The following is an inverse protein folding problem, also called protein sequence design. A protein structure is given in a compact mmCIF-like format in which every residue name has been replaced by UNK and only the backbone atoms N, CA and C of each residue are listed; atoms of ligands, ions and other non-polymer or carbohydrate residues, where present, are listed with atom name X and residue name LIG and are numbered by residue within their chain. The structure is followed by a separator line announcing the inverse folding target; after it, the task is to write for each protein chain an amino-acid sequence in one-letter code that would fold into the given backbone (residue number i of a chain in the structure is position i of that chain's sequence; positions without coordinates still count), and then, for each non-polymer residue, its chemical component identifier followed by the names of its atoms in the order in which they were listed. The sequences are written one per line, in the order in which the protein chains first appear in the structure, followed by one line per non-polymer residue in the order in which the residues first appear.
data_IF_108790438491
#
_entry.id   IF_108790438491
#
_cell.length_a   1.000
_cell.length_b   1.000
_cell.length_c   1.000
_cell.angle_alpha   90.00
_cell.angle_beta   90.00
_cell.angle_gamma   90.00
#
_symmetry.space_group_name_H-M   'P 1'
#
loop_
_entity.id
_entity.type
_entity.pdbx_description
1 polymer ?
#
# COMPACT_ATOMS: atom_id res chain seq x y z
N UNK A 1 -24.86 -6.81 9.12
CA UNK A 1 -24.91 -7.14 7.42
C UNK A 1 -23.59 -8.08 7.62
N UNK A 2 -23.50 -9.04 7.04
CA UNK A 2 -22.25 -9.60 6.70
C UNK A 2 -21.13 -8.73 5.93
N UNK A 3 -20.33 -8.49 5.97
CA UNK A 3 -19.18 -7.88 4.87
C UNK A 3 -18.97 -8.32 3.61
N UNK A 4 -19.37 -7.87 2.58
CA UNK A 4 -18.69 -8.59 1.38
C UNK A 4 -17.75 -8.40 0.52
N UNK A 5 -16.40 -8.35 1.20
CA UNK A 5 -15.22 -8.09 0.71
C UNK A 5 -14.84 -8.48 -0.88
N UNK A 6 -15.20 -9.44 -1.11
CA UNK A 6 -15.23 -9.96 -2.45
C UNK A 6 -16.06 -9.12 -3.63
N UNK A 7 -17.25 -8.74 -3.06
CA UNK A 7 -18.27 -8.22 -4.14
C UNK A 7 -17.73 -6.57 -4.11
N UNK A 8 -17.45 -6.02 -2.84
CA UNK A 8 -16.27 -5.10 -3.12
C UNK A 8 -15.63 -4.52 -3.50
N UNK A 9 -14.78 -5.39 -3.38
CA UNK A 9 -13.13 -5.63 -4.55
C UNK A 9 -13.72 -6.28 -6.13
N UNK A 10 -14.92 -6.54 -6.48
CA UNK A 10 -15.19 -6.94 -7.67
C UNK A 10 -15.97 -5.54 -8.31
N UNK A 11 -16.72 -4.91 -7.49
CA UNK A 11 -17.43 -3.96 -7.99
C UNK A 11 -16.57 -2.36 -8.03
N UNK A 12 -15.47 -2.44 -7.44
CA UNK A 12 -14.55 -1.43 -7.16
C UNK A 12 -13.36 -1.65 -8.74
N UNK A 13 -13.30 -2.67 -8.94
CA UNK A 13 -11.99 -3.41 -9.70
C UNK A 13 -13.03 -2.80 -11.81
N UNK A 14 -14.05 -3.32 -11.22
CA UNK A 14 -14.81 -3.29 -12.79
C UNK A 14 -15.51 -1.76 -12.90
N UNK A 15 -15.37 -0.81 -11.97
CA UNK A 15 -15.73 0.78 -12.06
C UNK A 15 -14.21 1.22 -12.19
N UNK A 16 -13.13 0.39 -12.66
CA UNK A 16 -11.66 0.82 -13.28
C UNK A 16 -11.59 0.40 -14.55
N UNK A 17 -12.20 -0.57 -15.36
CA UNK A 17 -11.79 -1.04 -16.35
C UNK A 17 -13.03 -0.50 -17.22
N UNK A 18 -12.28 0.28 -18.11
CA UNK A 18 -13.25 0.96 -19.06
C UNK A 18 -13.65 -0.01 -20.42
N UNK A 19 -14.54 0.20 -21.52
CA UNK A 19 -14.65 -1.03 -22.34
C UNK A 19 -13.92 -0.97 -23.13
N UNK A 20 -13.26 0.30 -23.37
CA UNK A 20 -12.28 0.19 -24.67
C UNK A 20 -11.34 -0.09 -24.34
N UNK A 21 -10.72 -0.80 -22.81
CA UNK A 21 -9.80 -1.78 -22.13
C UNK A 21 -9.82 -2.97 -22.87
N UNK A 22 -11.09 -3.46 -23.05
CA UNK A 22 -11.39 -5.05 -23.67
C UNK A 22 -12.28 -4.60 -25.09
N UNK A 23 -11.62 -3.95 -25.46
CA UNK A 23 -12.28 -4.27 -26.99
C UNK A 23 -13.89 -4.04 -27.55
N UNK A 24 -14.32 -3.53 -26.12
CA UNK A 24 -15.66 -3.16 -26.50
C UNK A 24 -15.68 -1.50 -26.57
N UNK A 25 -16.78 -1.19 -27.56
CA UNK A 25 -17.09 0.32 -28.13
C UNK A 25 -17.56 0.69 -26.90
N UNK A 26 -16.99 2.49 -26.71
CA UNK A 26 -17.36 3.21 -25.85
C UNK A 26 -18.51 4.10 -25.87
N UNK A 27 -19.28 4.02 -27.05
CA UNK A 27 -20.35 4.50 -27.57
C UNK A 27 -21.49 4.94 -26.31
N UNK A 28 -21.95 6.48 -26.85
CA UNK A 28 -23.51 6.72 -26.07
C UNK A 28 -23.02 7.71 -24.77
N UNK A 29 -24.45 8.55 -24.11
CA UNK A 29 -24.46 8.85 -22.74
C UNK A 29 -24.43 7.83 -21.86
N UNK A 30 -23.27 7.37 -21.21
CA UNK A 30 -23.41 6.02 -20.15
C UNK A 30 -23.69 6.91 -18.77
N UNK A 31 -23.91 5.90 -17.67
CA UNK A 31 -24.33 6.66 -16.25
C UNK A 31 -22.70 6.16 -15.80
N UNK A 32 -22.27 4.78 -16.04
CA UNK A 32 -21.15 4.53 -15.17
C UNK A 32 -19.43 4.33 -16.37
N UNK A 33 -18.31 5.29 -15.95
CA UNK A 33 -17.45 5.03 -17.05
C UNK A 33 -16.53 4.15 -16.66
N UNK A 34 -16.74 2.62 -16.05
CA UNK A 34 -15.99 1.45 -16.45
C UNK A 34 -17.35 0.39 -16.83
N UNK A 35 -17.03 -0.38 -16.63
CA UNK A 35 -17.58 -1.54 -17.38
C UNK A 35 -19.01 -2.22 -16.70
N UNK A 36 -20.04 -2.70 -17.44
CA UNK A 36 -21.01 -2.63 -16.86
C UNK A 36 -21.18 -4.41 -16.31
N UNK A 37 -22.06 -4.55 -15.52
CA UNK A 37 -22.40 -6.50 -14.99
C UNK A 37 -22.03 -7.21 -15.95
N UNK A 38 -22.93 -7.33 -17.34
CA UNK A 38 -23.66 -7.26 -18.49
C UNK A 38 -22.30 -7.21 -19.73
N UNK A 39 -21.55 -6.33 -19.54
CA UNK A 39 -20.26 -6.71 -20.75
C UNK A 39 -19.28 -7.54 -19.89
N UNK A 40 -18.59 -7.58 -18.17
CA UNK A 40 -17.86 -8.24 -17.73
C UNK A 40 -18.25 -9.43 -17.90
N UNK A 41 -19.83 -9.83 -17.38
CA UNK A 41 -20.40 -11.56 -17.45
C UNK A 41 -20.20 -12.16 -18.67
N UNK A 42 -20.18 -11.13 -19.81
CA UNK A 42 -20.05 -11.57 -21.02
C UNK A 42 -18.81 -11.92 -21.42
N UNK A 43 -18.06 -11.13 -21.16
CA UNK A 43 -16.11 -11.58 -21.60
C UNK A 43 -15.34 -12.36 -20.41
N UNK A 44 -16.51 -12.43 -19.17
CA UNK A 44 -15.73 -13.85 -18.17
C UNK A 44 -16.52 -15.24 -18.22
N UNK A 45 -17.34 -15.34 -19.46
CA UNK A 45 -18.23 -16.23 -19.86
C UNK A 45 -18.99 -16.92 -19.03
N UNK A 46 -19.83 -15.98 -18.07
CA UNK A 46 -20.41 -16.37 -17.14
C UNK A 46 -21.78 -15.71 -17.23
N UNK A 47 -22.79 -16.33 -16.16
CA UNK A 47 -24.29 -15.51 -16.54
C UNK A 47 -24.48 -13.94 -15.53
N UNK A 48 -24.97 -13.08 -16.39
CA UNK A 48 -25.05 -11.46 -15.67
C UNK A 48 -25.61 -11.96 -14.21
N UNK A 49 -26.38 -12.65 -13.86
CA UNK A 49 -27.08 -13.22 -13.03
C UNK A 49 -26.21 -13.40 -11.60
N UNK A 50 -25.11 -14.53 -11.91
CA UNK A 50 -23.96 -15.33 -11.62
C UNK A 50 -23.42 -14.09 -10.80
N UNK A 51 -22.75 -12.67 -11.63
CA UNK A 51 -22.04 -12.14 -11.26
C UNK A 51 -22.51 -11.38 -10.02
N UNK A 52 -23.73 -10.98 -10.27
CA UNK A 52 -24.77 -10.01 -9.79
C UNK A 52 -24.94 -10.90 -8.29
N UNK A 53 -24.95 -12.06 -8.65
CA UNK A 53 -25.11 -12.24 -6.70
C UNK A 53 -23.58 -12.41 -6.17
N UNK A 54 -22.49 -12.45 -6.76
CA UNK A 54 -21.02 -12.13 -6.11
C UNK A 54 -20.99 -11.28 -5.82
N UNK A 55 -21.36 -9.90 -6.34
CA UNK A 55 -21.21 -8.54 -6.10
C UNK A 55 -22.04 -8.37 -4.93
N UNK A 56 -23.28 -8.72 -4.64
CA UNK A 56 -24.52 -8.97 -3.71
C UNK A 56 -23.92 -9.86 -2.32
N UNK A 57 -22.87 -10.97 -2.21
CA UNK A 57 -22.35 -11.98 -1.64
C UNK A 57 -23.64 -12.92 -1.13
N UNK A 58 -24.29 -13.55 -2.07
CA UNK A 58 -25.41 -14.25 -2.03
C UNK A 58 -24.57 -15.70 -2.75
N UNK A 59 -23.76 -15.36 -3.79
CA UNK A 59 -22.61 -16.81 -3.90
C UNK A 59 -21.59 -15.84 -3.36
N UNK A 60 -20.31 -17.29 -2.78
CA UNK A 60 -19.24 -16.31 -2.17
C UNK A 60 -18.07 -17.74 -2.40
N UNK A 61 -18.18 -18.41 -3.31
CA UNK A 61 -17.42 -19.22 -3.54
C UNK A 61 -16.95 -19.97 -5.11
N UNK A 62 -17.03 -18.91 -5.70
CA UNK A 62 -16.74 -18.69 -7.44
C UNK A 62 -15.47 -20.00 -7.35
N UNK A 63 -15.40 -20.87 -8.57
CA UNK A 63 -14.19 -21.66 -8.86
C UNK A 63 -13.06 -20.89 -9.57
N UNK A 64 -11.88 -21.50 -9.42
CA UNK A 64 -10.53 -21.26 -9.90
C UNK A 64 -10.45 -20.29 -10.72
N UNK A 65 -11.24 -21.62 -11.69
CA UNK A 65 -11.06 -20.50 -12.98
C UNK A 65 -11.94 -19.51 -13.37
N UNK A 66 -13.44 -19.57 -12.42
CA UNK A 66 -14.02 -18.19 -12.61
C UNK A 66 -13.43 -17.02 -12.56
N UNK A 67 -12.55 -17.26 -11.34
CA UNK A 67 -11.49 -15.95 -10.39
C UNK A 67 -10.95 -15.60 -11.76
N UNK A 68 -10.32 -16.57 -12.22
CA UNK A 68 -9.11 -16.30 -13.20
C UNK A 68 -9.35 -15.60 -14.08
N UNK A 69 -10.68 -15.72 -15.01
CA UNK A 69 -11.53 -15.11 -15.90
C UNK A 69 -11.80 -14.26 -15.50
N UNK A 70 -12.35 -13.62 -14.25
CA UNK A 70 -12.38 -12.13 -13.39
C UNK A 70 -11.45 -11.44 -13.26
N UNK A 71 -10.18 -12.11 -13.18
CA UNK A 71 -8.71 -11.11 -13.09
C UNK A 71 -8.56 -10.80 -14.01
N UNK A 72 -8.82 -11.69 -15.64
CA UNK A 72 -7.78 -11.58 -16.94
C UNK A 72 -8.87 -10.18 -17.14
N UNK A 73 -10.55 -10.20 -17.80
CA UNK A 73 -11.43 -9.01 -17.56
C UNK A 73 -10.90 -8.29 -17.14
N UNK A 74 -10.57 -7.75 -15.75
CA UNK A 74 -10.48 -6.80 -14.95
C UNK A 74 -9.04 -6.28 -15.00
N UNK A 75 -8.01 -6.68 -15.74
CA UNK A 75 -6.41 -6.93 -16.22
C UNK A 75 -6.15 -6.70 -14.47
N UNK A 76 -6.49 -7.05 -13.57
CA UNK A 76 -5.51 -7.57 -12.69
C UNK A 76 -4.19 -7.67 -13.12
N UNK A 77 -3.43 -7.19 -12.26
CA UNK A 77 -1.96 -7.74 -11.83
C UNK A 77 -1.62 -9.34 -10.99
N UNK A 78 -0.68 -9.85 -10.95
CA UNK A 78 -0.39 -10.92 -10.32
C UNK A 78 -1.27 -11.02 -8.53
N UNK A 79 -0.65 -9.62 -7.96
CA UNK A 79 -1.06 -9.16 -6.94
C UNK A 79 -2.42 -8.94 -6.02
N UNK A 80 -2.99 -8.16 -7.44
CA UNK A 80 -4.33 -8.39 -7.69
C UNK A 80 -5.35 -9.41 -7.53
N UNK A 81 -4.56 -10.54 -8.36
CA UNK A 81 -5.26 -11.43 -9.00
C UNK A 81 -4.90 -12.47 -7.63
N UNK A 82 -4.23 -12.61 -6.88
CA UNK A 82 -3.89 -13.34 -5.93
C UNK A 82 -4.90 -12.84 -4.29
N UNK A 83 -5.08 -11.64 -4.35
CA UNK A 83 -5.71 -11.00 -3.68
C UNK A 83 -7.15 -11.68 -3.91
N UNK A 84 -7.25 -11.27 -4.87
CA UNK A 84 -8.98 -11.38 -5.19
C UNK A 84 -9.30 -13.49 -5.24
N UNK A 85 -8.40 -14.08 -5.61
CA UNK A 85 -8.65 -15.83 -4.75
C UNK A 85 -8.42 -15.47 -3.09
N UNK A 86 -7.68 -14.99 -2.66
CA UNK A 86 -8.12 -14.89 -1.10
C UNK A 86 -8.83 -14.30 -0.62
N UNK A 87 -9.46 -13.17 -1.52
CA UNK A 87 -10.74 -12.87 -0.89
C UNK A 87 -11.84 -14.06 -1.19
N UNK A 88 -12.26 -14.54 -2.18
CA UNK A 88 -13.04 -16.02 -2.01
C UNK A 88 -12.83 -17.51 -1.02
N UNK A 89 -11.87 -17.22 -0.63
CA UNK A 89 -11.15 -18.16 0.12
C UNK A 89 -11.66 -18.37 1.31
N UNK A 90 -12.37 -19.42 1.93
CA UNK A 90 -12.83 -19.83 3.52
C UNK A 90 -11.66 -18.30 4.18
N UNK A 91 -12.29 -17.79 4.84
CA UNK A 91 -11.52 -17.40 5.68
C UNK A 91 -10.58 -18.32 6.95
N UNK A 92 -9.42 -18.68 7.12
CA UNK A 92 -8.95 -19.53 8.35
C UNK A 92 -9.41 -18.98 9.31
N UNK A 93 -9.37 -19.41 10.34
CA UNK A 93 -9.51 -19.19 11.65
C UNK A 93 -8.15 -18.47 12.66
N UNK A 94 -8.48 -17.59 12.08
CA UNK A 94 -7.34 -16.25 12.49
C UNK A 94 -7.83 -16.45 14.18
N UNK A 95 -6.77 -16.61 15.38
CA UNK A 95 -7.17 -15.84 16.58
C UNK A 95 -6.45 -14.43 16.38
N UNK A 96 -7.36 -13.38 16.58
CA UNK A 96 -6.53 -12.25 16.82
C UNK A 96 -5.45 -12.42 17.63
N UNK A 97 -4.21 -12.01 16.86
CA UNK A 97 -3.39 -12.09 17.94
C UNK A 97 -3.49 -10.44 19.18
N UNK A 98 -3.35 -10.75 19.71
CA UNK A 98 -3.64 -9.43 20.79
C UNK A 98 -2.39 -8.72 20.75
N UNK A 99 -2.46 -7.44 20.19
CA UNK A 99 -1.30 -6.73 19.74
C UNK A 99 -0.38 -6.74 21.45
N UNK A 100 0.92 -7.19 21.19
CA UNK A 100 2.03 -7.59 22.73
C UNK A 100 1.99 -6.74 22.58
N UNK A 101 2.89 -5.77 23.35
CA UNK A 101 3.78 -5.25 23.88
C UNK A 101 5.37 -5.41 23.34
N UNK A 102 5.53 -6.69 22.99
CA UNK A 102 6.46 -6.91 22.17
C UNK A 102 6.56 -6.46 20.22
N UNK A 103 5.13 -5.95 20.29
CA UNK A 103 5.08 -5.74 18.65
C UNK A 103 5.48 -4.25 18.79
N UNK A 104 5.86 -3.40 19.84
CA UNK A 104 6.29 -2.10 19.85
C UNK A 104 8.06 -2.06 19.71
N UNK A 105 8.40 -3.58 20.29
CA UNK A 105 10.52 -3.62 20.83
C UNK A 105 10.74 -4.25 19.12
N UNK A 106 12.12 -2.97 18.90
CA UNK A 106 12.96 -3.40 17.65
C UNK A 106 13.89 -4.51 18.31
N UNK A 107 13.89 -5.69 17.29
CA UNK A 107 14.97 -6.67 17.18
C UNK A 107 16.29 -5.97 17.95
N UNK A 108 17.00 -6.37 18.76
CA UNK A 108 18.00 -5.71 19.28
C UNK A 108 19.65 -5.46 18.17
N UNK A 109 19.38 -6.45 17.98
CA UNK A 109 20.05 -6.38 16.09
C UNK A 109 20.32 -5.43 15.47
N UNK A 110 18.57 -5.09 15.29
CA UNK A 110 18.48 -4.79 14.07
C UNK A 110 18.51 -3.15 14.74
N UNK A 111 18.16 -2.82 15.94
CA UNK A 111 18.05 -1.27 16.37
C UNK A 111 19.76 -1.41 16.55
N UNK A 112 20.74 -2.08 16.85
CA UNK A 112 21.92 -1.92 16.24
C UNK A 112 22.97 -1.22 15.33
N UNK A 113 22.10 -2.10 14.52
CA UNK A 113 22.37 -2.07 12.71
C UNK A 113 22.70 -0.37 12.55
N UNK A 114 20.65 -0.01 12.71
CA UNK A 114 20.26 1.02 12.44
C UNK A 114 21.22 2.34 12.98
N UNK A 115 21.61 1.93 14.15
CA UNK A 115 21.98 3.24 15.02
C UNK A 115 23.94 3.30 14.78
N UNK A 116 24.14 2.48 14.95
CA UNK A 116 25.78 2.30 14.80
C UNK A 116 26.40 2.27 13.58
N UNK A 117 25.67 0.98 12.58
CA UNK A 117 26.56 0.87 10.94
C UNK A 117 26.41 1.49 10.14
N UNK A 118 24.75 1.80 10.06
CA UNK A 118 24.19 2.84 8.78
C UNK A 118 23.98 3.93 9.05
N UNK A 119 25.35 4.51 9.29
CA UNK A 119 25.19 6.07 9.60
C UNK A 119 24.57 6.64 8.42
N UNK A 120 25.84 6.64 7.24
CA UNK A 120 25.18 6.72 6.12
C UNK A 120 24.20 6.60 5.00
N UNK A 121 23.41 5.76 5.53
CA UNK A 121 22.05 5.17 5.23
C UNK A 121 20.65 5.36 5.60
N UNK A 122 19.95 6.09 5.36
CA UNK A 122 18.64 6.38 6.19
C UNK A 122 18.17 4.97 6.10
N UNK A 123 17.83 4.73 7.55
CA UNK A 123 16.94 3.49 7.70
C UNK A 123 15.81 3.61 9.41
N UNK A 124 15.24 3.14 9.00
CA UNK A 124 13.76 3.15 10.22
C UNK A 124 13.26 1.67 9.89
N UNK A 125 12.70 1.24 11.17
CA UNK A 125 11.60 -0.06 11.32
C UNK A 125 10.59 0.14 11.46
N UNK A 126 9.29 0.00 11.10
CA UNK A 126 8.31 0.28 10.49
C UNK A 126 7.64 -0.89 11.50
N UNK A 127 6.07 -0.94 12.08
CA UNK A 127 5.30 -2.02 12.64
C UNK A 127 4.33 -1.96 11.20
N UNK A 128 3.82 -3.49 12.04
CA UNK A 128 2.65 -3.58 11.22
C UNK A 128 1.83 -2.44 10.45
N UNK A 129 1.36 -1.87 11.72
CA UNK A 129 0.25 -0.98 11.30
C UNK A 129 1.43 0.57 10.66
N UNK A 130 2.23 0.81 10.28
CA UNK A 130 3.22 1.68 9.63
C UNK A 130 3.72 2.41 10.73
N UNK A 131 3.53 2.46 11.73
CA UNK A 131 4.22 3.08 12.91
C UNK A 131 5.42 3.03 12.78
N UNK A 132 5.99 4.16 13.24
CA UNK A 132 7.70 3.93 12.95
C UNK A 132 7.94 3.48 14.50
N UNK A 133 9.12 2.84 14.91
CA UNK A 133 9.49 1.98 16.04
C UNK A 133 10.62 2.33 16.34
N UNK A 134 11.67 2.51 15.72
CA UNK A 134 13.06 3.14 15.16
C UNK A 134 13.30 3.69 14.06
N UNK A 135 14.45 4.77 14.29
CA UNK A 135 15.03 5.46 12.87
C UNK A 135 15.97 5.94 13.03
N UNK A 136 17.09 5.51 12.37
CA UNK A 136 18.37 6.48 12.35
C UNK A 136 18.34 8.50 12.34
N UNK A 137 19.11 8.85 12.50
CA UNK A 137 19.49 10.37 12.79
C UNK A 137 19.07 10.81 11.00
N UNK A 138 19.70 10.15 10.38
CA UNK A 138 19.74 10.12 9.01
C UNK A 138 17.92 10.01 8.17
N UNK A 139 17.32 9.00 9.07
CA UNK A 139 16.47 8.80 8.57
C UNK A 139 15.13 9.89 9.02
N UNK A 140 15.48 10.38 9.83
CA UNK A 140 14.76 11.66 11.07
C UNK A 140 14.98 12.96 10.65
N UNK A 141 15.89 13.06 9.26
CA UNK A 141 16.79 14.30 8.74
C UNK A 141 16.09 14.15 7.17
N UNK A 142 15.92 13.06 6.78
CA UNK A 142 15.46 12.87 5.32
C UNK A 142 13.84 13.23 4.96
N UNK A 143 13.08 13.02 6.51
CA UNK A 143 11.70 12.84 6.15
C UNK A 143 10.83 13.01 7.63
N UNK A 144 10.68 13.81 7.42
CA UNK A 144 9.68 14.25 9.29
C UNK A 144 8.77 12.41 9.57
N UNK A 145 8.20 12.37 8.37
CA UNK A 145 7.44 11.10 8.55
C UNK A 145 8.69 9.40 9.32
N UNK A 146 9.89 9.76 9.16
CA UNK A 146 10.68 8.80 10.14
C UNK A 146 10.82 9.40 11.34
N UNK A 147 10.63 10.19 12.10
CA UNK A 147 10.26 10.64 14.09
C UNK A 147 9.64 9.07 14.25
N UNK A 148 10.10 8.83 15.33
CA UNK A 148 9.67 7.63 15.89
C UNK A 148 8.15 8.13 16.43
N UNK A 149 7.65 6.88 16.72
CA UNK A 149 5.97 7.05 16.99
C UNK A 149 5.01 7.75 15.95
N UNK A 150 5.73 8.26 14.85
CA UNK A 150 5.20 8.99 13.98
C UNK A 150 4.21 7.55 12.92
N UNK A 151 3.17 7.94 12.79
CA UNK A 151 2.42 6.79 11.65
C UNK A 151 2.67 7.41 10.19
N UNK A 152 3.43 6.33 9.31
CA UNK A 152 3.97 7.26 8.38
C UNK A 152 2.91 6.96 7.53
N UNK A 153 1.84 6.19 7.19
CA UNK A 153 0.68 6.63 6.22
C UNK A 153 -0.21 7.74 6.61
N UNK A 154 -0.61 7.67 7.72
CA UNK A 154 -0.70 9.25 8.33
C UNK A 154 -0.15 10.60 8.12
N UNK A 155 1.01 10.38 8.55
CA UNK A 155 2.16 11.57 7.68
C UNK A 155 1.93 11.78 6.22
N UNK A 156 1.99 11.05 5.57
CA UNK A 156 2.10 10.78 4.15
C UNK A 156 0.73 11.58 3.80
N UNK A 157 -0.46 11.67 4.03
CA UNK A 157 -1.99 11.83 3.97
C UNK A 157 -2.21 13.74 4.63
N UNK A 158 -1.70 13.77 5.47
CA UNK A 158 -2.02 14.61 6.62
C UNK A 158 -0.88 15.89 6.87
N UNK A 159 0.26 15.45 6.73
CA UNK A 159 1.41 16.40 6.69
C UNK A 159 1.59 17.20 5.66
N UNK A 160 1.95 18.48 5.46
CA UNK A 160 1.60 19.06 4.12
C UNK A 160 3.00 19.41 3.53
N UNK A 161 4.27 18.92 4.64
CA UNK A 161 5.44 19.35 4.67
C UNK A 161 5.58 17.49 3.64
N UNK A 162 5.13 16.93 3.67
CA UNK A 162 5.74 15.47 2.78
C UNK A 162 4.92 15.51 1.13
N UNK A 163 3.60 16.50 1.50
CA UNK A 163 3.53 16.73 -0.04
C UNK A 163 3.82 17.54 -0.66
N UNK A 164 4.94 18.37 0.17
CA UNK A 164 5.90 19.57 -0.93
C UNK A 164 7.25 18.58 -0.95
N UNK A 165 7.45 17.69 -0.14
CA UNK A 165 8.75 17.22 -0.19
C UNK A 165 9.12 15.90 -1.15
N UNK A 166 7.71 15.26 -1.90
CA UNK A 166 7.59 14.25 -2.95
C UNK A 166 7.19 14.85 -4.07
N UNK A 167 8.43 14.48 -5.40
CA UNK A 167 8.00 15.45 -6.04
C UNK A 167 6.81 14.62 -6.86
N UNK A 168 7.24 13.09 -6.47
CA UNK A 168 5.96 11.98 -7.24
C UNK A 168 4.75 11.35 -6.25
N UNK A 169 4.74 12.48 -5.37
CA UNK A 169 3.81 12.08 -3.82
C UNK A 169 2.44 11.00 -4.27
N UNK A 170 2.28 11.76 -5.79
CA UNK A 170 0.59 11.06 -5.73
C UNK A 170 0.83 9.68 -6.47
N UNK A 171 2.20 9.14 -6.97
CA UNK A 171 2.77 7.30 -7.13
C UNK A 171 2.72 7.27 -5.33
N UNK A 172 3.44 7.98 -4.57
CA UNK A 172 3.81 7.13 -3.44
C UNK A 172 2.26 6.95 -2.40
N UNK A 173 1.85 7.94 -2.77
CA UNK A 173 0.44 7.75 -2.17
C UNK A 173 -0.37 6.55 -2.66
N UNK A 174 -0.31 6.36 -3.68
CA UNK A 174 -1.45 5.25 -4.65
C UNK A 174 -0.55 3.65 -3.86
N UNK A 175 0.95 3.72 -3.37
CA UNK A 175 1.79 2.68 -3.36
C UNK A 175 1.45 2.52 -1.52
N UNK A 176 1.51 3.41 -1.06
CA UNK A 176 0.93 3.60 0.67
C UNK A 176 -0.53 2.82 0.73
N UNK A 177 -1.13 3.62 0.27
CA UNK A 177 -2.92 2.79 0.03
C UNK A 177 -2.56 1.19 -0.51
N UNK A 178 -2.32 1.12 -1.59
CA UNK A 178 -1.99 -0.67 -1.99
C UNK A 178 -1.69 -1.35 -0.90
N UNK A 179 -0.55 -0.83 -0.05
CA UNK A 179 0.12 -2.01 1.06
C UNK A 179 -0.47 -1.76 1.71
N UNK A 180 -1.10 -0.36 2.45
CA UNK A 180 -2.51 -0.97 3.73
C UNK A 180 -3.24 -1.74 3.40
N UNK A 181 -3.74 -1.95 2.22
CA UNK A 181 -4.71 -2.76 1.96
C UNK A 181 -4.53 -4.07 2.03
N UNK A 182 -3.10 -4.48 1.56
CA UNK A 182 -2.57 -5.61 1.79
C UNK A 182 -1.94 -6.18 3.38
N UNK A 183 -1.89 -4.65 4.60
CA UNK A 183 -2.07 -5.58 5.28
C UNK A 183 -3.32 -5.77 6.25
N UNK A 184 -4.61 -4.98 5.66
CA UNK A 184 -6.02 -5.90 6.27
C UNK A 184 -6.38 -7.06 5.56
N UNK A 185 -5.54 -7.23 4.60
CA UNK A 185 -5.82 -9.20 4.28
C UNK A 185 -7.07 -8.99 3.86
N UNK A 186 -7.63 -10.00 3.57
CA UNK A 186 -8.54 -10.38 2.41
C UNK A 186 -10.33 -10.15 3.87
N UNK A 187 -10.32 -11.22 4.67
CA UNK A 187 -11.12 -11.37 5.70
C UNK A 187 -11.44 -10.51 6.79
N UNK A 188 -11.62 -9.02 6.37
CA UNK A 188 -11.35 -7.94 8.08
C UNK A 188 -10.06 -8.30 8.58
N UNK A 189 -9.57 -6.88 8.30
CA UNK A 189 -7.94 -6.96 9.31
C UNK A 189 -8.12 -6.21 10.30
N UNK A 190 -7.07 -6.40 11.17
CA UNK A 190 -6.98 -5.65 12.35
C UNK A 190 -7.61 -4.17 12.40
N UNK A 191 -8.25 -4.02 13.99
CA UNK A 191 -9.56 -3.05 13.70
C UNK A 191 -8.42 -2.00 14.02
N UNK A 192 -7.25 -1.53 14.20
CA UNK A 192 -6.82 -0.46 14.32
C UNK A 192 -6.04 -0.26 12.75
N UNK A 193 -5.96 -0.74 11.78
CA UNK A 193 -5.93 -0.74 10.56
C UNK A 193 -7.26 -0.28 9.67
N UNK A 194 -8.31 -1.09 9.55
CA UNK A 194 -9.91 -0.18 10.14
C UNK A 194 -9.95 0.95 10.04
N UNK A 195 -9.55 1.39 11.55
CA UNK A 195 -9.91 2.61 11.96
C UNK A 195 -8.74 3.80 11.20
N UNK A 196 -7.81 3.34 11.16
CA UNK A 196 -6.67 4.00 10.39
C UNK A 196 -7.20 4.37 8.82
N UNK A 197 -7.58 3.64 7.92
CA UNK A 197 -8.41 3.85 6.83
C UNK A 197 -9.40 5.05 7.15
N UNK A 198 -10.73 4.35 7.95
CA UNK A 198 -11.64 5.37 8.00
C UNK A 198 -11.12 6.75 8.56
N UNK A 199 -10.53 7.17 9.47
CA UNK A 199 -9.82 8.47 9.82
C UNK A 199 -9.51 9.05 8.72
N UNK A 200 -8.75 8.56 7.60
CA UNK A 200 -8.01 8.91 6.94
C UNK A 200 -8.88 9.20 6.03
N UNK A 201 -9.74 8.36 5.45
CA UNK A 201 -11.10 8.08 4.59
C UNK A 201 -11.68 10.09 4.72
N UNK A 202 -12.14 10.23 5.76
CA UNK A 202 -12.44 11.27 6.41
C UNK A 202 -11.96 12.46 5.94
N UNK A 203 -10.68 12.66 6.74
CA UNK A 203 -9.74 13.74 6.19
C UNK A 203 -8.90 14.08 5.06
N UNK A 204 -8.67 13.01 4.37
CA UNK A 204 -8.00 13.23 3.15
C UNK A 204 -8.99 12.59 1.81
N UNK A 205 -9.57 13.57 1.14
CA UNK A 205 -9.53 13.48 -0.30
C UNK A 205 -8.78 12.44 -1.24
N UNK A 206 -7.89 12.95 -1.26
CA UNK A 206 -7.17 12.05 -2.35
C UNK A 206 -6.72 10.67 -1.56
N UNK A 207 -7.08 10.45 0.01
CA UNK A 207 -6.87 9.08 0.22
C UNK A 207 -8.12 8.07 0.18
N UNK A 208 -9.38 9.04 0.31
CA UNK A 208 -10.68 8.24 0.23
C UNK A 208 -10.68 8.13 -1.71
N UNK A 209 -10.07 8.89 -2.59
CA UNK A 209 -10.14 8.90 -3.66
C UNK A 209 -9.37 7.37 -4.52
N UNK A 210 -8.21 7.00 -3.55
CA UNK A 210 -7.42 5.54 -3.34
C UNK A 210 -7.97 4.69 -2.95
N UNK A 211 -8.18 4.64 -1.98
CA UNK A 211 -9.04 3.77 -1.27
C UNK A 211 -10.13 3.27 -1.79
N UNK A 212 -10.99 3.62 -2.69
CA UNK A 212 -12.33 3.19 -2.97
C UNK A 212 -11.73 2.65 -4.42
N UNK A 213 -10.45 2.78 -5.11
CA UNK A 213 -9.82 2.00 -6.03
C UNK A 213 -9.93 -0.02 -5.81
N UNK A 214 -9.74 -0.20 -4.29
CA UNK A 214 -9.19 -1.30 -4.31
C UNK A 214 -7.58 -1.88 -4.75
N UNK A 215 -7.11 -0.70 -5.01
CA UNK A 215 -5.68 -1.56 -5.68
C UNK A 215 -4.91 -2.10 -4.34
N UNK A 216 -4.09 -3.51 -4.65
CA UNK A 216 -3.39 -3.76 -3.56
C UNK A 216 -2.47 -4.49 -4.23
N UNK A 217 -1.25 -3.99 -3.56
CA UNK A 217 0.23 -4.41 -3.61
C UNK A 217 1.04 -4.58 -3.26
N UNK A 218 1.79 -5.88 -2.95
CA UNK A 218 3.04 -6.18 -1.76
C UNK A 218 4.09 -5.58 -2.60
N UNK A 219 4.48 -4.56 -3.46
CA UNK A 219 5.68 -4.56 -4.24
C UNK A 219 7.16 -3.83 -2.69
N UNK A 220 7.88 -3.94 -2.67
CA UNK A 220 8.51 -3.38 -1.51
C UNK A 220 9.53 -2.93 -1.87
N UNK A 221 9.51 -2.25 -3.12
CA UNK A 221 10.85 -1.44 -3.57
C UNK A 221 10.43 -0.50 -4.55
N UNK A 222 11.20 0.86 -4.44
CA UNK A 222 10.69 1.69 -5.96
C UNK A 222 11.87 2.78 -5.43
N UNK A 223 11.14 4.02 -5.80
CA UNK A 223 11.90 5.21 -7.14
C UNK A 223 11.59 6.33 -5.93
N UNK A 224 12.10 7.06 -5.16
CA UNK A 224 11.52 8.40 -3.85
C UNK A 224 12.14 9.63 -4.65
N UNK A 225 11.33 10.53 -5.47
CA UNK A 225 12.00 11.54 -5.71
C UNK A 225 11.58 12.75 -4.72
N UNK A 226 12.24 13.46 -4.36
CA UNK A 226 12.33 14.57 -3.01
C UNK A 226 12.89 15.46 -3.54
N UNK A 227 12.03 16.44 -3.08
CA UNK A 227 12.56 18.22 -2.93
C UNK A 227 12.81 18.49 -1.84
N UNK A 228 13.62 17.86 -1.33
CA UNK A 228 14.48 18.23 0.08
C UNK A 228 15.03 19.97 0.48
N UNK A 229 14.61 20.34 1.15
CA UNK A 229 14.74 21.47 2.14
C UNK A 229 16.42 22.36 2.17
N UNK A 230 16.68 21.22 2.79
CA UNK A 230 18.37 21.67 2.84
C UNK A 230 19.06 20.97 1.40
N UNK A 231 19.16 20.33 0.90
CA UNK A 231 20.39 19.48 0.15
C UNK A 231 19.34 19.85 -1.62
N UNK A 232 17.92 19.95 -1.58
CA UNK A 232 17.71 20.08 -2.93
C UNK A 232 17.66 18.52 -3.82
N UNK A 233 16.83 18.74 -4.65
CA UNK A 233 16.60 17.41 -5.52
C UNK A 233 17.29 16.16 -5.35
N UNK A 234 16.87 14.81 -4.74
CA UNK A 234 17.21 13.51 -4.44
C UNK A 234 16.38 12.83 -4.97
N UNK A 235 17.13 11.91 -5.51
CA UNK A 235 16.48 10.13 -6.22
C UNK A 235 16.73 9.09 -5.40
N UNK A 236 15.80 8.63 -4.33
CA UNK A 236 16.54 7.78 -3.39
C UNK A 236 15.75 6.09 -3.72
N UNK A 237 16.43 5.77 -3.82
CA UNK A 237 15.96 3.89 -3.95
C UNK A 237 15.40 3.54 -2.11
N UNK A 238 14.49 3.45 -2.06
CA UNK A 238 13.63 2.24 -1.17
C UNK A 238 13.80 1.20 -1.43
N UNK A 239 14.17 0.38 -0.01
CA UNK A 239 13.95 -1.28 0.26
C UNK A 239 13.25 -1.27 1.23
N UNK A 240 12.63 -2.52 1.10
CA UNK A 240 11.76 -3.19 2.29
C UNK A 240 11.99 -4.07 2.54
N UNK A 241 12.43 -3.98 3.60
CA UNK A 241 12.20 -5.60 4.19
C UNK A 241 11.74 -6.48 5.42
N UNK A 242 10.99 -7.25 5.70
CA UNK A 242 10.77 -8.09 6.35
C UNK A 242 11.62 -8.81 6.82
N UNK A 243 11.08 -8.09 8.73
CA UNK A 243 11.78 -8.86 9.80
C UNK A 243 10.88 -9.78 10.52
N UNK A 244 11.86 -11.06 10.06
CA UNK A 244 11.64 -12.64 10.20
C UNK A 244 12.02 -12.88 12.02
N UNK A 245 10.49 -13.15 12.62
CA UNK A 245 10.28 -13.59 14.00
C UNK A 245 9.97 -12.33 14.62
N UNK A 246 9.34 -11.48 13.67
CA UNK A 246 8.42 -10.06 14.39
C UNK A 246 6.76 -9.87 13.65
N UNK A 247 6.10 -9.70 14.49
CA UNK A 247 4.46 -9.65 13.90
C UNK A 247 4.74 -8.54 12.69
N UNK A 248 5.36 -9.10 11.97
CA UNK A 248 5.19 -8.26 10.68
C UNK A 248 6.11 -6.46 10.53
N UNK A 249 6.98 -6.86 11.54
CA UNK A 249 7.86 -5.43 11.38
C UNK A 249 8.44 -5.64 9.83
N UNK A 250 8.78 -4.07 9.36
CA UNK A 250 9.14 -3.63 7.86
C UNK A 250 10.64 -2.85 8.50
N UNK A 251 11.89 -3.43 8.00
CA UNK A 251 12.83 -2.29 7.86
C UNK A 251 12.82 -2.07 6.28
N UNK A 252 12.73 -0.30 6.43
CA UNK A 252 12.54 0.57 5.23
C UNK A 252 13.97 1.51 5.19
N UNK A 253 14.78 0.94 3.86
CA UNK A 253 15.99 1.86 3.81
C UNK A 253 16.11 2.45 2.38
N UNK A 254 16.48 4.18 2.62
CA UNK A 254 16.70 4.66 1.71
C UNK A 254 18.37 4.50 1.09
N UNK A 255 18.56 4.34 -0.27
CA UNK A 255 20.07 4.48 -0.75
C UNK A 255 19.83 5.62 -2.10
N UNK A 256 21.09 5.85 -2.80
CA UNK A 256 21.29 6.38 -3.99
C UNK A 256 22.63 5.70 -4.61
N UNK A 257 22.66 5.47 -5.70
CA UNK A 257 23.65 4.67 -6.79
C UNK A 257 24.82 5.28 -6.18
N UNK A 258 26.04 4.40 -6.05
CA UNK A 258 27.27 5.44 -5.49
C UNK A 258 28.06 6.60 -7.00
N UNK A 259 28.03 7.81 -6.93
CA UNK A 259 28.91 8.33 -7.61
C UNK A 259 27.84 9.12 -8.09
N UNK A 260 26.37 9.20 -7.25
CA UNK A 260 25.55 10.25 -8.06
C UNK A 260 25.43 11.36 -7.32
N UNK A 261 24.87 12.09 -8.25
CA UNK A 261 24.79 13.18 -7.33
C UNK A 261 23.66 13.46 -6.21
N UNK A 262 23.10 12.84 -6.16
CA UNK A 262 22.17 12.21 -5.38
C UNK A 262 22.59 11.33 -3.68
N UNK A 263 23.93 10.89 -4.43
CA UNK A 263 24.75 10.05 -3.27
C UNK A 263 25.43 11.39 -2.74
N UNK A 264 25.48 12.14 -3.36
CA UNK A 264 26.90 13.09 -2.85
C UNK A 264 25.86 14.24 -1.67
N UNK A 265 24.67 14.81 -2.25
CA UNK A 265 23.77 14.85 -1.40
C UNK A 265 22.89 14.41 0.37
N UNK A 266 22.86 12.94 -0.78
CA UNK A 266 22.68 12.05 0.76
C UNK A 266 23.50 12.09 2.01
N UNK A 267 25.06 12.35 1.53
CA UNK A 267 26.28 12.43 2.19
C UNK A 267 26.12 13.69 3.31
N UNK A 268 26.04 14.90 2.13
CA UNK A 268 26.21 16.07 2.82
C UNK A 268 25.06 16.27 3.85
N UNK A 269 23.93 15.83 3.94
CA UNK A 269 22.49 15.48 4.32
C UNK A 269 23.03 14.38 6.31
N UNK A 270 23.94 13.90 5.75
CA UNK A 270 24.13 12.73 6.75
C UNK A 270 25.08 13.84 7.68
N UNK A 271 26.01 14.90 7.12
CA UNK A 271 27.17 15.27 7.53
C UNK A 271 26.41 16.61 8.66
N UNK A 272 25.51 17.13 7.86
CA UNK A 272 24.83 17.96 8.47
C UNK A 272 23.95 18.12 9.81
N UNK A 273 23.43 16.61 9.60
CA UNK A 273 22.46 15.70 10.86
C UNK A 273 23.70 15.46 11.96
N UNK A 274 24.66 15.82 12.07
CA UNK A 274 25.66 15.72 13.04
C UNK A 274 25.70 13.92 12.90
N UNK A 275 26.17 13.19 11.71
CA UNK A 275 26.36 11.46 12.26
C UNK A 275 27.61 10.92 11.86
N UNK A 276 27.78 12.38 11.66
CA UNK A 276 29.60 12.21 12.04
C UNK A 276 30.51 12.49 12.97
#
# INVERSE_FOLDING_TARGET
MSSNHLGDYLRARRDLVTPEDVGLPGGGRRRVPGLRREELALLAGISTDYYLRLEQGRDRNPSPPVLDALARVLRLDSDATRHLHALAAPAPRHQPQSSSDQDKLVPPGIQQLIMTSWARTPALVLNRYMDVLAANRLAVALSPAGQVGTNAIRAAFLDPRLRDLYVNWDEMAQRAVAGLRALIGPHGGDPRVVDLANGLSVKSESFRRLWARHDVSSRGTGLSEMNHPMVGRLELRHERLLLIGTDGQLLVVHHADPGTPSARKLSRLADMAGVT
#
